data_IF_724548898955
#
_entry.id   IF_724548898955
#
_cell.length_a   1.000
_cell.length_b   1.000
_cell.length_c   1.000
_cell.angle_alpha   90.00
_cell.angle_beta   90.00
_cell.angle_gamma   90.00
#
_symmetry.space_group_name_H-M   'P 1'
#
loop_
_entity.id
_entity.type
_entity.pdbx_description
1 polymer ?
#
# COMPACT_ATOMS: atom_id res chain seq x y z
N UNK A 1 15.03 -7.53 -12.39
CA UNK A 1 15.49 -6.67 -11.36
C UNK A 1 14.11 -7.25 -10.16
N UNK A 2 14.30 -7.41 -9.12
CA UNK A 2 13.00 -7.88 -7.86
C UNK A 2 11.94 -6.05 -8.30
N UNK A 3 11.01 -5.76 -7.50
CA UNK A 3 10.02 -4.85 -7.64
C UNK A 3 9.93 -5.32 -5.92
N UNK A 4 10.32 -3.71 -5.22
CA UNK A 4 10.51 -3.93 -3.96
C UNK A 4 8.70 -2.80 -3.55
N UNK A 5 8.17 -3.27 -2.64
CA UNK A 5 6.50 -2.13 -2.19
C UNK A 5 6.54 -2.25 -0.85
N UNK A 6 6.31 -0.81 -0.63
CA UNK A 6 5.87 -0.87 0.56
C UNK A 6 4.19 -0.42 0.82
N UNK A 7 2.96 -1.50 0.97
CA UNK A 7 1.89 -1.40 1.32
C UNK A 7 1.01 -0.99 2.51
N UNK A 8 2.12 0.07 2.88
CA UNK A 8 1.47 1.09 4.28
C UNK A 8 1.95 2.06 4.50
N UNK A 9 1.78 2.84 4.41
CA UNK A 9 2.30 4.23 4.33
C UNK A 9 0.91 5.09 4.91
N UNK A 10 0.98 5.92 6.16
CA UNK A 10 -0.09 6.27 7.13
C UNK A 10 -0.37 7.45 6.16
N UNK A 11 -1.52 7.82 6.12
CA UNK A 11 -1.99 8.89 5.62
C UNK A 11 -2.28 10.27 6.17
N UNK A 12 -1.76 11.13 5.98
CA UNK A 12 -1.74 12.45 6.96
C UNK A 12 -2.20 13.76 5.74
N UNK A 13 -3.13 14.45 6.72
CA UNK A 13 -3.20 15.77 6.01
C UNK A 13 -2.47 17.00 5.76
N UNK A 14 -1.10 16.52 6.03
CA UNK A 14 -0.26 17.51 5.85
C UNK A 14 0.31 16.92 4.82
N UNK A 15 0.57 17.88 3.02
CA UNK A 15 1.00 17.40 1.92
C UNK A 15 2.55 17.54 2.38
N UNK A 16 2.77 18.29 3.30
CA UNK A 16 4.51 18.58 3.26
C UNK A 16 5.10 17.37 4.06
N UNK A 17 4.60 16.85 4.89
CA UNK A 17 4.95 15.11 5.40
C UNK A 17 4.71 14.10 4.77
N UNK A 18 3.55 13.81 3.50
CA UNK A 18 3.54 12.73 2.80
C UNK A 18 4.75 13.13 1.63
N UNK A 19 4.52 14.17 1.02
CA UNK A 19 6.08 14.32 0.54
C UNK A 19 7.36 13.84 0.64
N UNK A 20 7.81 14.42 2.01
CA UNK A 20 9.22 14.06 2.37
C UNK A 20 8.74 11.91 2.42
N UNK A 21 7.49 11.75 2.62
CA UNK A 21 7.48 10.16 2.88
C UNK A 21 8.26 9.45 1.48
N UNK A 22 7.16 10.46 0.60
CA UNK A 22 7.01 9.37 -0.75
C UNK A 22 8.61 9.23 -1.52
N UNK A 23 9.41 10.87 -1.27
CA UNK A 23 10.47 10.69 -1.89
C UNK A 23 11.34 10.04 -1.17
N UNK A 24 11.32 10.07 0.20
CA UNK A 24 12.02 8.69 1.28
C UNK A 24 12.15 7.40 0.74
N UNK A 25 10.92 7.14 0.06
CA UNK A 25 10.58 6.04 -0.24
C UNK A 25 11.22 5.40 -1.39
N UNK A 26 11.31 6.43 -2.57
CA UNK A 26 11.92 6.94 -3.62
C UNK A 26 13.27 6.28 -3.89
N UNK A 27 13.83 7.29 -2.63
CA UNK A 27 15.34 7.30 -2.29
C UNK A 27 15.86 5.72 -1.99
N UNK A 28 15.10 5.36 -1.17
CA UNK A 28 15.48 3.51 -0.44
C UNK A 28 15.43 2.90 -1.51
N UNK A 29 14.50 3.41 -2.31
CA UNK A 29 14.25 2.09 -4.06
C UNK A 29 13.03 1.45 -3.88
N UNK A 30 12.16 1.95 -3.12
CA UNK A 30 10.63 1.07 -3.33
C UNK A 30 9.94 2.06 -4.40
N UNK A 31 9.35 1.19 -5.59
CA UNK A 31 9.19 1.19 -6.73
C UNK A 31 7.23 1.50 -6.67
N UNK A 32 6.79 0.87 -5.60
CA UNK A 32 5.33 1.01 -5.58
C UNK A 32 4.93 0.90 -4.01
N UNK A 33 4.24 2.01 -3.91
CA UNK A 33 3.69 2.43 -2.42
C UNK A 33 2.11 2.76 -1.84
N UNK A 34 1.60 2.05 -0.98
CA UNK A 34 0.41 2.15 -0.68
C UNK A 34 -0.07 3.43 0.55
N UNK A 35 -0.65 4.54 0.41
CA UNK A 35 -1.21 5.06 1.76
C UNK A 35 -2.34 4.44 2.07
N UNK A 36 -2.06 4.26 2.82
CA UNK A 36 -3.08 3.88 4.12
C UNK A 36 -4.26 4.52 4.37
N UNK A 37 -5.57 4.40 4.65
CA UNK A 37 -6.60 5.26 5.07
C UNK A 37 -7.06 4.16 6.24
N UNK A 38 -6.73 4.78 7.34
CA UNK A 38 -7.82 3.54 8.37
C UNK A 38 -9.00 4.11 8.78
N UNK A 39 -9.77 3.39 8.97
CA UNK A 39 -11.35 3.43 9.22
C UNK A 39 -11.39 2.45 10.52
N UNK A 40 -11.96 3.31 11.98
CA UNK A 40 -12.23 2.92 13.13
C UNK A 40 -14.03 2.64 12.86
N UNK A 41 -14.83 1.95 12.69
CA UNK A 41 -16.18 2.25 12.86
C UNK A 41 -16.80 2.38 14.43
N UNK A 42 -17.06 2.69 14.99
CA UNK A 42 -17.75 3.09 16.39
C UNK A 42 -18.75 3.65 16.44
N UNK A 43 -19.48 2.70 16.88
CA UNK A 43 -20.95 2.58 17.38
C UNK A 43 -21.75 3.62 17.60
N UNK A 44 -21.09 4.53 18.18
CA UNK A 44 -22.24 5.84 18.20
C UNK A 44 -21.75 7.09 17.30
N UNK A 45 -21.34 6.66 16.04
CA UNK A 45 -21.83 7.86 14.81
C UNK A 45 -21.71 6.83 13.76
N UNK A 46 -22.86 7.41 12.28
CA UNK A 46 -22.62 6.85 11.42
C UNK A 46 -21.41 7.37 10.62
N UNK A 47 -20.29 7.08 10.63
CA UNK A 47 -18.84 7.31 10.38
C UNK A 47 -18.68 7.21 8.94
N UNK A 48 -18.61 8.47 7.78
CA UNK A 48 -18.28 7.90 6.79
C UNK A 48 -17.32 7.34 5.95
N UNK A 49 -17.27 6.40 5.22
CA UNK A 49 -15.57 6.01 4.78
C UNK A 49 -14.65 6.87 4.35
N UNK A 50 -13.91 6.85 4.48
CA UNK A 50 -13.24 8.02 4.05
C UNK A 50 -13.01 7.98 2.45
N UNK A 51 -12.84 9.53 1.51
CA UNK A 51 -12.84 9.17 0.51
C UNK A 51 -11.33 9.60 0.15
N UNK A 52 -10.87 8.51 -0.74
CA UNK A 52 -9.18 8.44 -0.89
C UNK A 52 -8.69 9.93 -2.13
N UNK A 53 -7.96 10.54 -1.25
CA UNK A 53 -7.81 11.85 -2.04
C UNK A 53 -7.12 11.45 -3.83
N UNK A 54 -6.96 12.33 -4.66
CA UNK A 54 -6.68 11.98 -6.03
C UNK A 54 -4.90 12.13 -5.75
N UNK A 55 -3.98 11.45 -6.36
CA UNK A 55 -2.80 11.42 -6.22
C UNK A 55 -2.26 12.69 -6.88
N UNK A 56 -2.78 13.73 -8.06
CA UNK A 56 -2.79 14.79 -8.12
C UNK A 56 -2.51 16.06 -7.43
N UNK A 57 -4.22 15.36 -6.35
CA UNK A 57 -4.06 16.85 -4.88
C UNK A 57 -3.23 16.51 -3.61
N UNK A 58 -2.52 15.22 -3.61
CA UNK A 58 -1.21 15.15 -2.68
C UNK A 58 -0.09 15.86 -3.03
N UNK A 59 0.31 15.41 -4.41
CA UNK A 59 1.80 15.39 -4.99
C UNK A 59 1.93 16.05 -5.97
N UNK A 60 2.03 17.30 -6.80
CA UNK A 60 2.00 17.93 -7.93
C UNK A 60 2.90 16.93 -8.73
N UNK A 61 4.55 16.19 -8.47
CA UNK A 61 5.28 15.78 -9.20
C UNK A 61 5.89 14.48 -8.09
N UNK A 62 5.69 13.45 -8.90
CA UNK A 62 5.91 12.03 -8.55
C UNK A 62 7.65 11.96 -8.30
N UNK A 63 8.18 11.30 -6.59
CA UNK A 63 10.07 11.45 -7.09
C UNK A 63 10.13 10.11 -7.95
N UNK A 64 11.18 10.32 -9.33
CA UNK A 64 11.89 9.06 -9.69
C UNK A 64 12.27 8.01 -8.49
N UNK A 65 12.07 7.06 -8.56
CA UNK A 65 12.99 5.90 -7.87
C UNK A 65 14.57 5.53 -8.02
N UNK A 66 15.22 6.09 -6.68
CA UNK A 66 16.26 5.60 -6.85
C UNK A 66 16.88 4.46 -7.59
N UNK A 67 17.72 4.28 -8.70
CA UNK A 67 18.09 3.03 -9.51
C UNK A 67 17.03 2.94 -10.44
N UNK A 68 16.37 3.30 -10.82
CA UNK A 68 15.21 3.07 -11.88
C UNK A 68 15.09 4.77 -12.42
N UNK A 69 14.65 4.67 -13.89
CA UNK A 69 14.24 5.85 -14.89
C UNK A 69 12.02 6.05 -14.91
N UNK A 70 11.73 5.34 -13.44
CA UNK A 70 10.65 5.55 -13.73
C UNK A 70 10.22 6.14 -12.33
N UNK A 71 8.59 6.76 -12.25
CA UNK A 71 8.41 7.28 -11.12
C UNK A 71 7.53 6.17 -10.10
N UNK A 72 7.72 7.21 -8.57
CA UNK A 72 6.70 5.79 -7.67
C UNK A 72 5.40 5.91 -8.29
N UNK A 73 4.93 4.86 -7.96
CA UNK A 73 3.26 4.25 -8.38
C UNK A 73 2.81 4.03 -7.00
N UNK A 74 1.99 4.83 -6.75
CA UNK A 74 1.17 5.46 -5.62
C UNK A 74 -0.38 4.81 -5.56
N UNK A 75 -0.39 4.12 -4.90
CA UNK A 75 -2.26 3.62 -4.67
C UNK A 75 -2.20 3.58 -3.22
N UNK A 76 -4.33 3.58 -3.23
CA UNK A 76 -4.87 3.84 -2.23
C UNK A 76 -5.02 2.63 -1.46
N UNK A 77 -4.99 2.63 0.06
CA UNK A 77 -5.38 1.20 0.14
C UNK A 77 -6.24 1.56 1.55
N UNK A 78 -7.40 0.87 2.27
CA UNK A 78 -8.09 1.54 3.25
C UNK A 78 -7.67 0.11 4.20
N UNK A 79 -7.77 0.38 5.56
CA UNK A 79 -7.64 -0.24 6.68
C UNK A 79 -8.98 -0.41 7.23
N UNK A 80 -9.45 -1.41 7.61
CA UNK A 80 -10.90 -1.32 8.57
C UNK A 80 -10.61 -1.85 9.45
N UNK A 81 -10.63 -1.27 10.82
CA UNK A 81 -10.84 -1.96 12.06
C UNK A 81 -11.84 -2.88 12.14
N UNK A 82 -11.83 -3.99 12.51
CA UNK A 82 -13.01 -5.06 12.65
C UNK A 82 -13.45 -5.39 14.46
N UNK A 83 -13.99 -4.77 15.06
CA UNK A 83 -14.09 -4.43 16.60
C UNK A 83 -15.34 -5.63 16.81
N UNK A 84 -16.49 -5.62 15.82
CA UNK A 84 -17.94 -6.02 15.73
C UNK A 84 -17.92 -6.70 14.65
N UNK A 85 -18.87 -7.96 14.49
CA UNK A 85 -19.43 -8.49 12.90
C UNK A 85 -19.97 -7.70 12.27
N UNK A 86 -20.81 -7.02 13.25
CA UNK A 86 -21.41 -5.93 12.12
C UNK A 86 -20.91 -4.82 11.28
N UNK A 87 -19.70 -4.70 11.54
CA UNK A 87 -18.77 -3.12 11.30
C UNK A 87 -17.96 -3.92 9.51
N UNK A 88 -17.66 -5.03 9.60
CA UNK A 88 -17.33 -5.57 8.10
C UNK A 88 -19.04 -5.86 7.50
N UNK A 89 -19.08 -4.42 6.29
CA UNK A 89 -20.45 -4.88 5.89
C UNK A 89 -19.82 -6.29 4.57
N UNK A 90 -21.03 -7.17 4.59
CA UNK A 90 -20.85 -8.23 3.83
C UNK A 90 -20.76 -7.38 2.31
N UNK A 91 -20.24 -6.66 1.86
CA UNK A 91 -20.42 -6.27 0.14
C UNK A 91 -19.06 -5.29 -0.24
N UNK A 92 -18.04 -6.20 -0.71
CA UNK A 92 -16.37 -5.70 -0.96
C UNK A 92 -16.92 -4.97 -2.23
N UNK A 93 -18.13 -5.29 -3.19
CA UNK A 93 -18.99 -4.71 -4.28
C UNK A 93 -19.12 -3.41 -4.22
N UNK A 94 -19.49 -2.35 -2.64
CA UNK A 94 -19.87 -1.63 -2.22
C UNK A 94 -18.82 -0.33 -3.02
N UNK A 95 -19.73 1.03 -3.50
CA UNK A 95 -19.37 2.00 -4.44
C UNK A 95 -18.40 2.35 -3.05
N UNK A 96 -18.00 2.41 -2.20
CA UNK A 96 -17.42 3.29 -1.32
C UNK A 96 -15.78 2.07 -1.32
N UNK A 97 -15.80 0.87 -1.08
CA UNK A 97 -14.79 0.24 -1.23
C UNK A 97 -13.65 0.27 -2.49
N UNK A 98 -14.76 0.09 -3.55
CA UNK A 98 -13.91 0.14 -4.98
C UNK A 98 -13.54 1.11 -5.45
N UNK A 99 -13.49 2.57 -4.79
CA UNK A 99 -12.31 3.65 -4.68
C UNK A 99 -11.37 3.73 -4.51
N UNK A 100 -11.07 2.19 -3.64
CA UNK A 100 -9.15 1.82 -2.69
C UNK A 100 -8.62 0.97 -3.90
N UNK A 101 -7.77 0.83 -4.31
CA UNK A 101 -6.75 -0.09 -4.68
C UNK A 101 -6.76 -1.13 -3.59
N UNK A 102 -6.56 -1.12 -2.53
CA UNK A 102 -6.07 -2.19 -1.51
C UNK A 102 -6.93 -2.33 -0.55
N UNK A 103 -7.30 -3.33 0.28
CA UNK A 103 -8.53 -3.19 1.00
C UNK A 103 -7.83 -4.26 2.45
N UNK A 104 -7.96 -4.06 3.09
CA UNK A 104 -7.52 -4.45 4.18
C UNK A 104 -7.95 -4.55 5.93
N UNK A 105 -8.34 -5.51 6.14
CA UNK A 105 -8.66 -5.77 7.79
C UNK A 105 -7.63 -5.70 8.87
N UNK A 106 -8.15 -5.20 9.79
CA UNK A 106 -7.72 -5.46 11.26
C UNK A 106 -8.77 -6.09 12.47
N UNK A 107 -8.63 -7.16 12.42
CA UNK A 107 -9.40 -8.16 13.24
C UNK A 107 -9.28 -7.85 15.06
N UNK A 108 -10.12 -7.74 15.80
CA UNK A 108 -9.21 -7.62 17.03
C UNK A 108 -9.91 -8.04 17.75
N UNK A 109 -10.77 -9.09 17.88
CA UNK A 109 -11.09 -10.70 18.28
C UNK A 109 -10.76 -11.82 17.15
N UNK A 110 -10.30 -13.06 17.90
CA UNK A 110 -10.50 -14.54 17.53
C UNK A 110 -11.35 -15.10 16.38
N UNK A 111 -12.49 -14.32 17.12
CA UNK A 111 -13.71 -14.87 16.05
C UNK A 111 -14.21 -14.33 14.61
N UNK A 112 -13.48 -12.61 14.89
CA UNK A 112 -13.11 -11.54 14.26
C UNK A 112 -11.95 -12.33 12.51
N UNK A 113 -10.93 -12.96 13.40
CA UNK A 113 -10.03 -12.78 12.47
C UNK A 113 -10.02 -14.48 12.20
N UNK A 114 -11.06 -15.09 12.52
CA UNK A 114 -11.22 -16.65 11.92
C UNK A 114 -12.19 -16.18 10.96
N UNK A 115 -13.54 -15.31 11.04
CA UNK A 115 -14.13 -14.71 9.96
C UNK A 115 -13.39 -13.76 8.80
N UNK A 116 -12.60 -13.41 9.23
CA UNK A 116 -11.59 -12.18 7.94
C UNK A 116 -10.79 -13.35 7.34
N UNK A 117 -10.41 -14.74 7.46
CA UNK A 117 -9.76 -15.80 6.78
C UNK A 117 -10.79 -16.58 6.55
N UNK A 118 -12.33 -17.06 6.94
CA UNK A 118 -12.82 -17.50 5.70
C UNK A 118 -14.28 -16.88 4.83
N UNK A 119 -14.42 -15.77 5.34
CA UNK A 119 -15.67 -15.19 4.70
C UNK A 119 -15.38 -13.88 4.10
N UNK A 120 -14.28 -12.79 4.43
CA UNK A 120 -14.23 -11.52 3.93
C UNK A 120 -13.60 -11.84 2.88
N UNK A 121 -14.11 -10.89 1.50
CA UNK A 121 -12.99 -10.72 0.20
C UNK A 121 -12.47 -9.58 0.69
N UNK A 122 -11.11 -9.37 1.43
CA UNK A 122 -9.95 -8.72 1.32
C UNK A 122 -8.73 -9.25 0.66
N UNK A 123 -7.96 -8.14 0.36
CA UNK A 123 -6.72 -8.65 0.16
C UNK A 123 -5.72 -8.94 1.03
N UNK A 124 -5.41 -8.33 2.16
CA UNK A 124 -4.41 -8.40 3.26
C UNK A 124 -5.57 -8.30 4.45
N UNK A 125 -4.99 -9.02 5.86
CA UNK A 125 -5.61 -9.04 7.07
C UNK A 125 -4.14 -8.53 7.77
N UNK A 126 -4.44 -7.38 8.60
CA UNK A 126 -3.54 -7.00 9.82
C UNK A 126 -3.34 -6.96 10.86
N UNK A 127 -2.14 -7.80 11.07
CA UNK A 127 -2.23 -8.24 12.53
C UNK A 127 -1.91 -7.05 13.58
N UNK A 128 -2.11 -7.16 14.59
CA UNK A 128 -1.94 -6.11 15.50
C UNK A 128 -0.75 -6.54 16.18
N UNK A 129 -0.17 -5.52 15.74
CA UNK A 129 1.58 -6.21 16.71
C UNK A 129 2.19 -5.05 17.46
N UNK A 130 0.97 -3.94 18.12
CA UNK A 130 1.62 -3.04 19.54
C UNK A 130 1.09 -3.75 20.54
N UNK A 131 0.03 -4.76 20.51
CA UNK A 131 -0.26 -5.20 22.03
C UNK A 131 -0.06 -6.56 22.00
N UNK A 132 -0.26 -7.72 23.26
CA UNK A 132 -0.31 -8.72 23.20
C UNK A 132 -1.51 -9.39 22.69
N UNK A 133 -1.57 -10.11 21.87
CA UNK A 133 -2.79 -10.44 21.31
C UNK A 133 -3.49 -11.79 21.99
N UNK A 134 -4.67 -11.27 22.20
CA UNK A 134 -5.76 -12.08 23.23
C UNK A 134 -6.14 -13.24 22.77
N UNK A 135 -5.40 -13.98 21.09
CA UNK A 135 -6.01 -15.10 20.85
C UNK A 135 -4.36 -15.86 20.05
N UNK A 136 -4.73 -16.88 19.83
CA UNK A 136 -3.39 -18.14 19.34
C UNK A 136 -3.76 -18.17 17.66
N UNK A 137 -3.13 -18.16 17.20
CA UNK A 137 -3.18 -18.38 15.26
C UNK A 137 -3.58 -20.04 15.49
N UNK A 138 -4.58 -20.08 14.86
CA UNK A 138 -5.19 -21.68 14.27
C UNK A 138 -4.70 -21.74 12.67
N UNK A 139 -4.01 -22.70 12.51
CA UNK A 139 -4.07 -23.05 11.58
C UNK A 139 -4.73 -23.47 10.08
N UNK A 140 -5.92 -23.83 10.80
CA UNK A 140 -6.61 -24.01 9.59
C UNK A 140 -7.62 -22.80 9.06
N UNK A 141 -7.54 -21.65 9.87
CA UNK A 141 -8.37 -20.39 9.10
C UNK A 141 -7.38 -19.68 8.19
N UNK A 142 -5.90 -20.03 8.71
CA UNK A 142 -4.92 -19.42 7.95
C UNK A 142 -4.39 -19.53 6.46
N UNK A 143 -4.61 -21.37 6.76
CA UNK A 143 -4.68 -21.92 5.55
C UNK A 143 -5.58 -22.09 4.12
N UNK A 144 -7.29 -21.36 5.10
CA UNK A 144 -8.02 -21.23 4.05
C UNK A 144 -7.70 -19.77 3.38
N UNK A 145 -6.96 -18.70 4.64
CA UNK A 145 -6.83 -17.30 3.57
C UNK A 145 -6.14 -17.53 2.83
N UNK A 146 -4.74 -18.49 2.59
CA UNK A 146 -3.92 -18.88 2.16
C UNK A 146 -4.24 -19.32 0.63
N UNK A 147 -5.38 -19.88 0.98
CA UNK A 147 -5.99 -20.76 -0.42
C UNK A 147 -7.02 -19.84 -1.29
N UNK A 148 -7.25 -18.41 -0.66
CA UNK A 148 -7.95 -17.64 -1.36
C UNK A 148 -7.12 -16.32 -1.92
N UNK A 149 -5.61 -16.69 -1.84
CA UNK A 149 -4.73 -15.28 -2.41
C UNK A 149 -4.71 -14.31 -0.94
N UNK A 150 -5.17 -13.93 0.13
CA UNK A 150 -5.70 -13.35 1.28
C UNK A 150 -4.06 -13.44 1.97
N UNK A 151 -3.24 -12.34 1.90
CA UNK A 151 -2.09 -11.78 2.69
C UNK A 151 -2.18 -11.66 3.74
N UNK A 152 -1.27 -12.50 5.22
CA UNK A 152 -0.90 -11.46 6.43
C UNK A 152 -0.03 -10.59 6.51
N UNK A 153 -0.28 -9.23 6.95
CA UNK A 153 0.57 -8.61 7.11
C UNK A 153 1.37 -8.13 8.53
N UNK A 154 2.39 -8.01 8.34
CA UNK A 154 3.61 -7.66 9.92
C UNK A 154 3.91 -6.23 9.52
N UNK A 155 3.30 -4.80 10.66
CA UNK A 155 4.13 -4.00 10.47
C UNK A 155 5.42 -3.73 11.33
N UNK A 156 6.57 -3.21 11.11
CA UNK A 156 7.39 -3.10 11.56
C UNK A 156 7.78 -1.66 12.24
N UNK A 157 7.23 -0.80 12.24
CA UNK A 157 7.15 0.55 12.45
C UNK A 157 6.98 0.57 14.14
N UNK A 158 6.12 -0.13 14.94
CA UNK A 158 6.19 -0.31 16.14
C UNK A 158 7.34 -1.01 16.79
N UNK A 159 7.72 -2.06 16.41
CA UNK A 159 8.95 -2.45 16.57
C UNK A 159 10.24 -1.19 17.07
N UNK A 160 10.15 0.19 16.29
CA UNK A 160 11.25 1.11 16.00
C UNK A 160 11.09 1.86 17.14
N UNK A 161 9.62 2.50 17.29
CA UNK A 161 8.79 3.40 18.27
C UNK A 161 9.46 2.82 19.43
N UNK A 162 8.77 1.99 19.90
CA UNK A 162 8.67 1.91 20.95
C UNK A 162 9.62 0.29 21.68
N UNK A 163 10.42 -0.04 22.96
CA UNK A 163 10.93 -1.02 23.75
C UNK A 163 10.06 -2.12 23.98
N UNK A 164 9.12 -1.50 24.48
CA UNK A 164 8.11 -2.50 24.88
C UNK A 164 6.74 -3.26 23.64
N UNK A 165 6.82 -2.54 22.64
CA UNK A 165 6.29 -2.43 21.24
C UNK A 165 6.97 -4.01 20.55
N UNK A 166 7.92 -3.43 20.78
CA UNK A 166 9.09 -4.34 19.73
C UNK A 166 9.07 -5.78 20.40
N UNK A 167 9.02 -6.20 21.57
CA UNK A 167 8.60 -7.37 21.95
C UNK A 167 7.36 -8.30 21.61
N UNK A 168 6.24 -7.20 21.52
CA UNK A 168 5.23 -7.75 21.14
C UNK A 168 5.13 -8.12 19.53
N UNK A 169 5.50 -7.01 18.73
CA UNK A 169 5.98 -7.32 17.69
C UNK A 169 6.62 -8.52 17.06
N UNK A 170 7.56 -8.78 17.84
CA UNK A 170 8.20 -9.98 17.74
C UNK A 170 7.37 -10.67 17.68
N UNK A 171 7.29 -11.27 19.12
CA UNK A 171 6.31 -12.70 19.54
C UNK A 171 5.37 -12.64 18.44
N UNK A 172 4.40 -12.24 18.08
CA UNK A 172 3.62 -12.02 17.25
C UNK A 172 3.26 -12.01 15.87
N UNK A 173 4.55 -11.62 15.83
CA UNK A 173 4.97 -11.82 14.03
C UNK A 173 5.81 -13.59 14.06
N UNK A 174 6.51 -13.67 15.21
CA UNK A 174 7.11 -15.45 15.29
C UNK A 174 5.82 -16.51 15.33
N UNK A 175 5.00 -15.94 16.09
CA UNK A 175 4.10 -17.03 16.44
C UNK A 175 2.20 -17.31 15.24
N UNK A 176 2.61 -15.54 14.20
CA UNK A 176 1.96 -15.99 12.87
C UNK A 176 3.02 -17.03 11.79
N UNK A 177 4.21 -16.31 11.95
CA UNK A 177 5.00 -17.41 10.74
C UNK A 177 5.21 -18.42 11.21
N UNK A 178 5.75 -19.46 12.05
CA UNK A 178 5.37 -20.47 12.77
C UNK A 178 3.57 -21.22 12.43
N UNK A 179 2.68 -20.82 12.29
CA UNK A 179 1.36 -20.87 11.79
C UNK A 179 1.08 -20.98 10.67
N UNK A 180 1.73 -19.85 9.68
CA UNK A 180 1.60 -20.07 8.50
C UNK A 180 3.03 -20.67 7.82
N UNK A 181 3.88 -20.84 8.08
CA UNK A 181 4.58 -21.26 7.77
C UNK A 181 5.50 -20.70 6.41
N UNK A 182 5.64 -19.26 6.89
CA UNK A 182 6.95 -18.14 6.15
C UNK A 182 5.56 -17.46 4.75
N UNK A 183 4.45 -18.86 4.36
CA UNK A 183 3.49 -18.38 3.56
C UNK A 183 2.45 -17.38 3.25
N UNK A 184 2.59 -16.26 2.22
CA UNK A 184 2.11 -15.42 2.20
C UNK A 184 2.00 -14.00 3.26
N UNK A 185 2.97 -13.87 4.11
CA UNK A 185 3.08 -12.92 5.00
C UNK A 185 4.37 -12.05 3.97
N UNK A 186 3.54 -10.51 4.59
CA UNK A 186 3.87 -8.91 3.52
C UNK A 186 4.54 -8.81 5.26
N UNK A 187 5.76 -7.78 5.28
CA UNK A 187 5.95 -6.75 5.61
C UNK A 187 5.71 -5.60 5.36
N UNK A 188 5.51 -4.67 5.94
CA UNK A 188 4.96 -3.40 5.87
C UNK A 188 5.57 -2.35 7.03
N UNK A 189 5.68 -1.19 6.24
CA UNK A 189 6.09 -0.10 7.43
C UNK A 189 4.92 0.65 8.45
N UNK A 190 4.41 0.72 8.28
CA UNK A 190 3.18 1.62 8.93
C UNK A 190 3.64 2.98 9.48
N UNK A 191 4.61 3.46 8.43
CA UNK A 191 5.06 4.64 8.69
C UNK A 191 4.49 5.88 8.66
N UNK A 192 4.74 6.90 9.76
CA UNK A 192 4.08 8.25 10.18
C UNK A 192 5.04 9.17 9.86
N UNK A 193 6.28 8.76 9.81
CA UNK A 193 7.48 9.74 10.09
C UNK A 193 8.58 8.91 8.37
N UNK A 194 8.94 10.04 7.88
CA UNK A 194 10.09 9.25 6.87
C UNK A 194 11.29 8.78 7.41
N UNK A 195 11.77 9.03 9.11
CA UNK A 195 12.28 8.31 9.69
C UNK A 195 12.24 6.81 9.61
N UNK A 196 10.84 6.51 9.86
CA UNK A 196 10.34 5.41 9.88
C UNK A 196 10.70 4.07 8.92
N UNK A 197 10.79 4.80 7.84
CA UNK A 197 11.03 4.04 7.04
C UNK A 197 12.41 3.19 6.44
N UNK A 198 13.00 1.77 6.45
CA UNK A 198 14.05 1.08 5.80
C UNK A 198 14.05 0.85 4.33
N UNK A 199 15.38 0.65 4.18
CA UNK A 199 15.55 0.06 2.52
C UNK A 199 15.00 -1.18 2.72
N UNK A 200 14.94 -1.82 1.74
CA UNK A 200 14.07 -2.98 1.57
C UNK A 200 14.96 -4.32 1.72
N UNK A 201 16.01 -4.56 1.95
CA UNK A 201 17.23 -5.14 2.54
C UNK A 201 17.57 -5.40 3.56
N UNK A 202 17.40 -3.99 4.47
CA UNK A 202 16.82 -3.64 5.95
C UNK A 202 15.58 -4.63 6.48
N UNK A 203 14.35 -4.47 5.32
CA UNK A 203 13.33 -4.90 5.83
C UNK A 203 13.54 -6.67 5.59
N UNK A 204 14.08 -7.13 4.79
CA UNK A 204 14.77 -8.52 5.02
C UNK A 204 15.49 -9.06 6.12
N UNK A 205 16.03 -8.70 5.99
CA UNK A 205 17.02 -8.75 7.68
C UNK A 205 16.12 -8.56 8.50
N UNK A 206 15.39 -7.63 8.88
CA UNK A 206 13.99 -8.03 10.12
C UNK A 206 13.37 -9.18 9.81
N UNK A 207 12.80 -9.40 8.48
CA UNK A 207 11.97 -10.70 8.39
C UNK A 207 12.51 -11.96 9.01
N UNK A 208 13.72 -11.93 8.85
CA UNK A 208 14.68 -12.78 9.51
C UNK A 208 14.31 -13.47 11.30
N UNK A 209 14.30 -11.90 11.90
CA UNK A 209 14.15 -11.82 13.03
C UNK A 209 12.85 -12.24 13.47
N UNK A 210 11.33 -12.13 12.50
CA UNK A 210 10.19 -12.43 12.70
C UNK A 210 10.29 -14.15 12.44
N UNK A 211 11.28 -15.01 12.24
CA UNK A 211 11.37 -16.52 11.75
C UNK A 211 10.72 -16.75 10.30
N UNK A 212 10.69 -15.38 9.17
CA UNK A 212 11.06 -15.60 8.01
C UNK A 212 12.69 -16.74 7.38
N UNK A 213 12.27 -17.68 6.29
CA UNK A 213 13.47 -17.66 5.67
C UNK A 213 14.24 -16.70 5.14
N UNK A 214 15.66 -16.67 4.52
CA UNK A 214 16.03 -15.62 3.94
C UNK A 214 15.16 -15.18 2.39
N UNK A 215 14.76 -16.70 1.82
CA UNK A 215 14.14 -16.55 0.60
C UNK A 215 12.46 -16.25 0.79
N UNK A 216 11.94 -16.05 1.72
CA UNK A 216 10.59 -15.64 2.26
C UNK A 216 10.49 -14.56 2.60
N UNK A 217 11.47 -13.88 3.77
CA UNK A 217 11.86 -12.64 3.93
C UNK A 217 12.39 -11.52 2.70
N UNK A 218 12.45 -12.08 1.70
CA UNK A 218 13.12 -11.34 0.43
C UNK A 218 11.40 -11.22 -0.25
N UNK A 219 10.90 -12.39 -0.58
CA UNK A 219 9.49 -12.47 -1.20
C UNK A 219 8.89 -11.74 -0.77
N UNK A 220 8.58 -11.92 0.67
CA UNK A 220 7.62 -11.07 2.05
C UNK A 220 7.57 -9.43 1.44
N UNK A 221 8.94 -8.68 0.48
CA UNK A 221 8.89 -7.45 0.31
C UNK A 221 8.53 -7.33 -1.13
N UNK A 222 8.35 -8.28 -1.45
CA UNK A 222 8.82 -8.49 -3.05
C UNK A 222 7.28 -9.15 -4.00
N UNK A 223 7.46 -10.62 -4.16
CA UNK A 223 6.38 -11.06 -5.18
C UNK A 223 5.55 -11.54 -4.26
N UNK A 224 5.53 -11.50 -3.19
CA UNK A 224 3.89 -11.64 -2.05
C UNK A 224 3.71 -10.61 -2.17
N UNK A 225 3.89 -8.91 -1.91
CA UNK A 225 3.46 -7.84 -2.16
C UNK A 225 2.77 -7.88 -3.81
N UNK A 226 3.21 -8.01 -4.66
CA UNK A 226 2.99 -8.16 -6.24
C UNK A 226 1.94 -9.13 -5.99
N UNK A 227 1.70 -10.32 -5.71
CA UNK A 227 0.80 -11.60 -5.64
C UNK A 227 -0.64 -10.80 -4.59
N UNK A 228 -0.79 -9.66 -3.65
CA UNK A 228 -1.55 -9.15 -3.23
C UNK A 228 -1.80 -8.14 -4.23
N UNK A 229 -1.83 -7.34 -4.89
CA UNK A 229 -1.94 -6.09 -5.85
C UNK A 229 -2.56 -6.96 -6.98
N UNK A 230 -2.47 -7.83 -7.11
CA UNK A 230 -3.18 -8.70 -8.14
C UNK A 230 -4.05 -9.40 -7.93
N UNK A 231 -4.36 -10.26 -7.04
CA UNK A 231 -6.03 -10.23 -6.08
C UNK A 231 -6.01 -9.29 -5.99
N UNK A 232 -6.06 -7.78 -5.39
CA UNK A 232 -6.91 -6.76 -5.82
C UNK A 232 -7.38 -6.79 -6.76
N UNK A 233 -6.60 -6.37 -7.69
CA UNK A 233 -6.96 -5.88 -9.43
C UNK A 233 -7.99 -7.20 -9.64
N UNK A 234 -8.30 -8.51 -9.23
CA UNK A 234 -9.15 -9.39 -9.75
C UNK A 234 -10.31 -8.82 -9.19
N UNK A 235 -10.13 -8.56 -7.43
CA UNK A 235 -11.62 -8.06 -7.32
C UNK A 235 -12.19 -6.63 -7.44
N UNK A 236 -11.25 -5.55 -8.15
CA UNK A 236 -11.93 -4.55 -8.78
C UNK A 236 -12.50 -5.21 -10.06
N UNK A 237 -12.55 -6.25 -11.09
CA UNK A 237 -12.98 -6.94 -12.27
C UNK A 237 -13.54 -7.64 -12.26
N UNK A 238 -14.32 -8.41 -12.97
CA UNK A 238 -15.39 -9.45 -12.91
C UNK A 238 -14.19 -10.72 -12.93
N UNK A 239 -13.45 -11.02 -11.57
CA UNK A 239 -12.83 -12.40 -11.65
C UNK A 239 -11.83 -13.07 -12.99
N UNK A 240 -11.55 -11.69 -14.04
CA UNK A 240 -11.42 -12.41 -15.17
C UNK A 240 -10.81 -11.49 -16.06
N UNK A 241 -12.18 -11.07 -16.30
CA UNK A 241 -12.08 -9.86 -17.65
C UNK A 241 -11.29 -7.98 -17.19
N UNK A 242 -10.69 -8.04 -17.88
CA UNK A 242 -9.89 -6.65 -17.94
C UNK A 242 -10.38 -5.80 -18.96
N UNK A 243 -11.18 -4.91 -18.76
CA UNK A 243 -11.85 -3.90 -19.44
C UNK A 243 -10.77 -2.84 -19.23
N UNK A 244 -10.18 -2.19 -20.39
CA UNK A 244 -9.37 -1.25 -20.66
C UNK A 244 -9.58 -0.40 -21.71
N UNK A 245 -10.13 0.81 -21.51
CA UNK A 245 -10.53 1.94 -22.94
C UNK A 245 -8.91 2.23 -22.88
N UNK A 246 -8.39 2.73 -24.03
CA UNK A 246 -7.51 3.64 -24.74
C UNK A 246 -7.97 4.84 -24.76
N UNK A 247 -7.89 6.13 -24.14
CA UNK A 247 -7.98 7.41 -24.11
C UNK A 247 -6.87 7.84 -25.00
N UNK A 248 -7.41 7.77 -25.65
CA UNK A 248 -6.31 8.95 -26.76
C UNK A 248 -6.12 10.02 -26.35
N UNK A 249 -5.32 10.39 -25.67
CA UNK A 249 -5.42 11.82 -25.61
C UNK A 249 -4.53 12.42 -26.81
N UNK A 250 -4.91 13.42 -27.60
CA UNK A 250 -4.45 14.10 -28.54
C UNK A 250 -2.93 14.80 -28.00
N UNK A 251 -1.63 14.42 -28.48
CA UNK A 251 -1.00 14.99 -28.66
C UNK A 251 -1.13 16.47 -28.32
N UNK A 252 -0.15 17.30 -27.80
CA UNK A 252 -0.31 18.87 -27.87
C UNK A 252 0.24 19.21 -29.13
N UNK A 253 -0.71 20.13 -30.09
CA UNK A 253 -0.93 20.50 -31.38
C UNK A 253 0.44 21.02 -31.14
N UNK A 254 1.62 20.25 -31.92
CA UNK A 254 2.41 21.32 -32.62
C UNK A 254 2.10 22.77 -33.30
N UNK A 255 2.71 23.78 -33.41
CA UNK A 255 1.96 25.24 -33.61
C UNK A 255 2.31 24.89 -34.51
N UNK A 256 1.55 25.45 -35.66
CA UNK A 256 1.95 25.81 -37.40
C UNK A 256 2.39 25.97 -37.68
N UNK A 257 3.36 25.19 -38.20
CA UNK A 257 4.72 25.49 -39.57
C UNK A 257 3.91 26.54 -40.25
N UNK A 258 3.91 28.17 -39.96
CA UNK A 258 3.53 28.68 -41.50
C UNK A 258 3.32 30.27 -41.04
N UNK A 259 4.30 30.84 -40.30
CA UNK A 259 4.33 32.00 -40.57
C UNK A 259 5.48 33.03 -39.10
N UNK A 260 6.83 32.57 -40.89
CA UNK A 260 8.07 33.42 -40.68
C UNK A 260 7.91 34.57 -41.18
N UNK A 261 7.46 35.81 -40.25
CA UNK A 261 7.25 37.31 -40.52
C UNK A 261 9.04 37.40 -40.58
N UNK A 262 9.28 37.85 -41.41
CA UNK A 262 10.73 38.80 -42.05
C UNK A 262 10.56 39.61 -41.71
N UNK A 263 10.81 40.36 -40.93
CA UNK A 263 10.90 41.62 -40.27
C UNK A 263 12.07 42.08 -41.30
N UNK A 264 12.14 42.30 -42.47
CA UNK A 264 13.56 43.38 -43.61
C UNK A 264 13.00 44.77 -42.79
N UNK A 265 13.88 45.09 -41.90
CA UNK A 265 13.78 46.50 -41.29
C UNK A 265 14.98 47.05 -42.71
N UNK A 266 14.16 47.74 -43.64
CA UNK A 266 14.59 48.94 -44.67
C UNK A 266 15.20 50.05 -43.73
N UNK A 267 16.63 49.53 -43.33
CA UNK A 267 17.37 51.32 -42.84
C UNK A 267 18.05 51.44 -44.55
N UNK A 268 16.89 52.82 -44.70
CA UNK A 268 17.29 53.97 -45.92
C UNK A 268 18.17 54.58 -45.16
N UNK A 269 19.53 54.51 -45.65
CA UNK A 269 20.79 55.56 -45.34
C UNK A 269 20.40 56.82 -46.15
N UNK A 270 20.65 58.27 -45.74
CA UNK A 270 21.07 59.38 -46.63
C UNK A 270 22.48 59.54 -47.01
N UNK A 271 22.73 60.03 -48.28
CA UNK A 271 23.86 60.57 -48.28
C UNK A 271 24.60 61.64 -48.14
N UNK A 272 24.98 62.00 -47.81
CA UNK A 272 26.36 62.67 -47.57
C UNK A 272 27.91 62.19 -47.68
#
# INVERSE_FOLDING_TARGET
>A
MAVFMDLNLMFSADRTRISKLLETAAHLGFSTVAINYTFEPTAKQKQEIPVPKPINELIDQLPVVQGRSRPIRVLNRLTVVVSDPSHYVRRPNAPEYRRFDLLAVQPTSEKLFHAACMLYDIDIICISVTEKLPFFFKRAPINGAIDRGVVFEVSYSAAIRDSTMRRYTIANAASLTDSCKGKNVILSSAAEKALELRGPYDITNLGLLFGLSDGDAKEAVSSTCRAALLHAETRKTASGIVYTARSQQEAPSDPPEGQFWCRSEHAQHPRF
#
